data_IF_609998360938
#
_entry.id   IF_609998360938
#
_cell.length_a   1.000
_cell.length_b   1.000
_cell.length_c   1.000
_cell.angle_alpha   90.00
_cell.angle_beta   90.00
_cell.angle_gamma   90.00
#
_symmetry.space_group_name_H-M   'P 1'
#
loop_
_entity.id
_entity.type
_entity.pdbx_description
1 polymer ?
#
# COMPACT_ATOMS: atom_id res chain seq x y z
N UNK A 1 40.87 -5.19 48.52
CA UNK A 1 41.15 -4.90 47.50
C UNK A 1 40.15 -5.60 46.09
N UNK A 2 39.64 -4.97 46.01
CA UNK A 2 38.34 -4.17 44.19
C UNK A 2 38.12 -5.94 43.96
N UNK A 3 36.63 -6.03 44.13
CA UNK A 3 35.90 -6.71 43.01
C UNK A 3 35.97 -5.74 41.84
N UNK A 4 36.02 -5.93 40.28
CA UNK A 4 36.03 -5.54 39.31
C UNK A 4 34.31 -5.54 39.06
N UNK A 5 33.98 -3.84 38.64
CA UNK A 5 32.45 -3.80 38.12
C UNK A 5 32.28 -4.40 36.90
N UNK A 6 31.23 -5.02 36.83
CA UNK A 6 30.44 -5.82 36.03
C UNK A 6 30.14 -4.42 35.11
N UNK A 7 30.64 -4.02 33.94
CA UNK A 7 30.07 -3.11 33.12
C UNK A 7 29.06 -3.98 32.00
N UNK A 8 27.56 -3.45 32.80
CA UNK A 8 26.35 -3.75 31.42
C UNK A 8 26.44 -2.98 30.50
N UNK A 9 26.93 -3.56 29.63
CA UNK A 9 26.90 -3.09 28.22
C UNK A 9 25.62 -2.40 28.25
N UNK A 10 24.32 -1.87 28.51
CA UNK A 10 23.21 -0.73 27.93
C UNK A 10 24.07 -0.67 26.59
N UNK A 11 23.03 -1.71 25.94
CA UNK A 11 22.95 -1.68 24.14
C UNK A 11 22.10 -0.45 24.50
N UNK A 12 22.62 0.48 23.84
CA UNK A 12 21.89 1.62 23.55
C UNK A 12 20.99 1.48 22.32
N UNK A 13 19.52 1.57 22.12
CA UNK A 13 18.92 1.39 20.87
C UNK A 13 19.77 2.34 19.83
N UNK A 14 20.15 1.72 18.94
CA UNK A 14 20.62 2.30 17.87
C UNK A 14 19.28 2.88 17.20
N UNK A 15 19.26 4.46 17.55
CA UNK A 15 17.94 4.75 16.83
C UNK A 15 18.12 4.69 15.56
N UNK A 16 16.66 3.99 15.35
CA UNK A 16 16.47 3.35 13.92
C UNK A 16 16.09 4.82 12.83
N UNK A 17 17.21 5.32 12.64
CA UNK A 17 17.06 6.10 11.45
C UNK A 17 15.58 6.10 10.53
N UNK A 18 14.98 6.86 10.77
CA UNK A 18 13.55 6.82 9.63
C UNK A 18 13.82 6.26 8.54
N UNK A 19 13.24 4.91 8.83
CA UNK A 19 12.74 4.17 7.95
C UNK A 19 10.64 4.63 7.95
N UNK A 20 10.22 5.76 6.86
CA UNK A 20 9.18 5.39 6.73
C UNK A 20 8.36 4.70 7.16
N UNK A 21 7.87 3.98 8.23
CA UNK A 21 7.81 2.98 8.63
C UNK A 21 5.93 2.55 7.90
N UNK A 22 6.03 1.76 6.53
CA UNK A 22 5.06 1.60 5.67
C UNK A 22 4.56 0.19 6.34
N UNK A 23 3.14 -0.04 6.55
CA UNK A 23 2.83 -0.96 7.28
C UNK A 23 1.75 -1.53 6.18
N UNK A 24 2.02 -2.64 5.68
CA UNK A 24 0.49 -3.61 5.52
C UNK A 24 -0.98 -3.51 5.57
N UNK A 25 -1.59 -2.72 5.15
CA UNK A 25 -3.12 -2.77 5.75
C UNK A 25 -3.25 -4.03 5.67
N UNK A 26 -3.91 -4.16 4.12
CA UNK A 26 -4.66 -5.21 3.58
C UNK A 26 -4.24 -5.68 1.99
N UNK A 27 -4.25 -7.20 1.66
CA UNK A 27 -4.19 -7.50 0.30
C UNK A 27 -5.44 -8.15 -0.21
N UNK A 28 -5.99 -7.36 -1.44
CA UNK A 28 -7.51 -7.88 -1.84
C UNK A 28 -7.08 -8.36 -2.82
N UNK A 29 -7.82 -9.63 -3.50
CA UNK A 29 -7.91 -10.16 -4.18
C UNK A 29 -8.75 -9.30 -5.18
N UNK A 30 -8.76 -9.24 -6.61
CA UNK A 30 -9.85 -7.80 -7.37
C UNK A 30 -10.52 -9.21 -8.00
N UNK A 31 -12.29 -8.61 -7.13
CA UNK A 31 -13.08 -9.79 -8.31
C UNK A 31 -14.30 -8.47 -9.20
N UNK A 32 -13.95 -7.55 -9.25
CA UNK A 32 -14.61 -6.89 -10.33
C UNK A 32 -14.15 -5.71 -10.40
N UNK A 33 -14.10 -5.30 -11.79
CA UNK A 33 -13.48 -4.33 -12.21
C UNK A 33 -14.78 -3.53 -13.27
N UNK A 34 -14.90 -2.19 -12.93
CA UNK A 34 -16.04 -1.83 -13.56
C UNK A 34 -15.38 -0.34 -13.97
N UNK A 35 -15.13 -0.50 -15.57
CA UNK A 35 -14.85 0.93 -16.22
C UNK A 35 -15.57 2.13 -16.13
N UNK A 36 -14.94 2.81 -15.95
CA UNK A 36 -15.71 4.57 -15.72
C UNK A 36 -14.87 5.43 -16.99
N UNK A 37 -15.79 6.53 -17.55
CA UNK A 37 -14.63 7.66 -18.59
C UNK A 37 -13.18 8.01 -18.25
N UNK A 38 -13.02 8.20 -16.69
CA UNK A 38 -12.43 8.44 -16.18
C UNK A 38 -11.23 7.79 -15.44
N UNK A 39 -11.30 6.63 -15.86
CA UNK A 39 -10.55 5.19 -14.92
C UNK A 39 -11.12 3.89 -14.59
N UNK A 40 -11.13 3.04 -13.55
CA UNK A 40 -11.92 2.13 -13.03
C UNK A 40 -12.39 2.17 -11.82
N UNK A 41 -13.22 1.38 -12.01
CA UNK A 41 -14.08 1.49 -9.66
C UNK A 41 -12.86 -0.19 -9.63
N UNK A 42 -13.02 -0.85 -8.86
CA UNK A 42 -11.80 -2.14 -8.63
C UNK A 42 -12.81 -2.35 -7.07
N UNK A 43 -13.43 -3.82 -7.21
CA UNK A 43 -13.73 -4.50 -6.03
C UNK A 43 -13.17 -5.40 -5.50
N UNK A 44 -13.11 -5.53 -3.99
CA UNK A 44 -12.36 -7.55 -3.80
C UNK A 44 -12.64 -7.68 -2.39
N UNK A 45 -12.53 -8.57 -1.94
CA UNK A 45 -12.29 -9.21 -0.45
C UNK A 45 -10.74 -8.94 0.43
N UNK A 46 -11.06 -8.31 0.95
CA UNK A 46 -9.38 -8.33 1.99
C UNK A 46 -9.63 -9.84 2.22
N UNK A 47 -7.93 -10.43 3.43
CA UNK A 47 -8.17 -11.75 4.01
C UNK A 47 -9.29 -11.85 5.43
N UNK A 48 -9.72 -10.37 5.48
CA UNK A 48 -10.25 -9.86 6.82
C UNK A 48 -11.41 -10.20 6.44
N UNK A 49 -12.29 -10.23 4.96
CA UNK A 49 -13.49 -10.25 4.47
C UNK A 49 -14.49 -9.31 4.72
N UNK A 50 -13.73 -8.36 5.05
CA UNK A 50 -14.11 -6.95 4.55
C UNK A 50 -14.22 -6.61 3.17
N UNK A 51 -15.18 -6.18 2.47
CA UNK A 51 -15.14 -5.40 1.24
C UNK A 51 -14.70 -4.10 1.14
N UNK A 52 -13.52 -3.96 0.34
CA UNK A 52 -12.81 -3.02 -0.12
C UNK A 52 -13.22 -2.42 -1.76
N UNK A 53 -13.32 -0.97 -1.68
CA UNK A 53 -13.74 -0.30 -3.26
C UNK A 53 -12.35 0.52 -3.30
N UNK A 54 -11.95 0.46 -4.57
CA UNK A 54 -10.74 1.38 -5.08
C UNK A 54 -11.03 1.67 -6.42
N UNK A 55 -10.91 3.43 -6.08
CA UNK A 55 -11.01 4.07 -7.92
C UNK A 55 -10.23 4.37 -8.06
N UNK A 56 -9.89 4.30 -9.17
CA UNK A 56 -8.91 4.84 -10.16
C UNK A 56 -8.71 5.86 -11.13
N UNK A 57 -8.49 6.95 -10.85
CA UNK A 57 -8.25 8.06 -12.05
C UNK A 57 -7.34 8.06 -12.65
N UNK A 58 -7.48 8.32 -14.15
CA UNK A 58 -6.08 8.76 -15.26
C UNK A 58 -6.98 10.16 -15.24
N UNK A 59 -5.51 11.13 -14.87
CA UNK A 59 -5.61 12.54 -15.99
C UNK A 59 -5.90 12.44 -17.50
N UNK A 60 -5.59 11.65 -18.38
CA UNK A 60 -5.37 11.44 -19.93
C UNK A 60 -6.37 10.36 -19.70
N UNK A 61 -7.47 10.89 -20.85
CA UNK A 61 -8.06 9.87 -21.63
C UNK A 61 -8.07 8.57 -22.10
N UNK A 62 -8.27 7.76 -21.85
CA UNK A 62 -7.81 6.09 -22.32
C UNK A 62 -8.95 5.46 -23.68
N UNK A 63 -8.11 5.63 -24.74
CA UNK A 63 -9.03 4.89 -25.65
C UNK A 63 -9.71 3.68 -25.32
N UNK A 64 -10.55 3.66 -26.15
CA UNK A 64 -11.67 1.84 -25.75
C UNK A 64 -10.47 0.87 -25.80
N UNK A 65 -9.80 0.45 -26.33
CA UNK A 65 -8.95 -0.66 -26.67
C UNK A 65 -7.84 -0.65 -25.37
N UNK A 66 -7.55 0.38 -24.96
CA UNK A 66 -6.65 0.29 -24.12
C UNK A 66 -7.11 -0.12 -22.68
N UNK A 67 -8.21 0.83 -22.55
CA UNK A 67 -9.40 0.50 -21.58
C UNK A 67 -9.90 -0.92 -21.69
N UNK A 68 -9.85 -1.93 -22.15
CA UNK A 68 -10.14 -2.69 -22.29
C UNK A 68 -9.02 -3.53 -21.81
N UNK A 69 -7.81 -3.44 -22.22
CA UNK A 69 -7.04 -4.21 -22.18
C UNK A 69 -6.18 -3.96 -20.27
N UNK A 70 -6.52 -3.17 -20.12
CA UNK A 70 -5.93 -2.68 -18.61
C UNK A 70 -7.41 -2.60 -17.42
N UNK A 71 -8.38 -3.01 -18.50
CA UNK A 71 -9.65 -3.52 -17.38
C UNK A 71 -9.06 -5.07 -16.88
N UNK A 72 -8.57 -6.37 -17.98
CA UNK A 72 -8.41 -6.95 -18.26
C UNK A 72 -7.35 -7.59 -17.47
N UNK A 73 -6.07 -7.00 -17.33
CA UNK A 73 -5.36 -7.19 -16.41
C UNK A 73 -5.22 -6.69 -15.27
N UNK A 74 -6.41 -5.84 -14.68
CA UNK A 74 -6.87 -5.10 -13.50
C UNK A 74 -7.73 -6.52 -13.12
N UNK A 75 -8.53 -7.03 -13.72
CA UNK A 75 -9.37 -7.71 -13.03
C UNK A 75 -8.63 -9.38 -12.52
N UNK A 76 -7.13 -9.50 -13.00
CA UNK A 76 -6.23 -10.52 -12.83
C UNK A 76 -5.19 -10.13 -11.87
N UNK A 77 -5.44 -9.09 -11.08
CA UNK A 77 -4.42 -8.34 -10.16
C UNK A 77 -4.64 -8.76 -8.59
N UNK A 78 -3.74 -8.29 -7.78
CA UNK A 78 -4.03 -8.41 -6.38
C UNK A 78 -3.13 -6.88 -6.08
N UNK A 79 -4.46 -6.48 -5.19
CA UNK A 79 -3.73 -4.85 -4.66
C UNK A 79 -3.06 -5.40 -3.04
N UNK A 80 -2.03 -4.84 -2.57
CA UNK A 80 -1.61 -4.33 -1.12
C UNK A 80 -1.42 -2.64 -1.17
N UNK A 81 -2.59 -2.75 -0.35
CA UNK A 81 -3.30 -1.57 0.56
C UNK A 81 -2.34 -0.88 1.84
N UNK A 82 -1.21 -0.17 1.89
CA UNK A 82 -0.45 0.20 2.63
C UNK A 82 -0.68 1.55 3.49
N UNK A 83 -0.16 1.38 4.64
CA UNK A 83 -0.68 2.76 4.95
C UNK A 83 0.82 3.28 5.70
N UNK A 84 1.47 4.29 5.62
CA UNK A 84 2.39 5.19 5.63
C UNK A 84 2.43 6.32 6.87
N UNK A 85 3.17 6.04 7.98
CA UNK A 85 3.38 6.95 9.29
C UNK A 85 3.82 8.43 8.70
N UNK A 86 4.15 8.08 7.69
CA UNK A 86 4.90 9.78 7.31
C UNK A 86 3.89 10.42 6.47
N UNK A 87 3.18 11.74 6.74
CA UNK A 87 2.69 12.78 5.60
C UNK A 87 3.21 12.45 4.39
N UNK A 88 2.54 13.00 3.21
CA UNK A 88 2.73 13.00 2.41
C UNK A 88 3.45 14.69 2.05
N UNK A 89 4.90 14.33 1.43
CA UNK A 89 5.29 15.82 0.92
C UNK A 89 4.30 16.47 0.43
N UNK A 90 3.77 17.62 0.81
CA UNK A 90 3.02 18.96 0.32
C UNK A 90 3.65 18.78 -1.51
N UNK A 91 2.32 18.94 -1.84
CA UNK A 91 2.53 19.17 -3.29
C UNK A 91 3.45 20.55 -3.79
N UNK A 92 4.25 20.78 -4.09
CA UNK A 92 4.95 21.56 -4.54
C UNK A 92 4.29 22.61 -5.43
#
# INVERSE_FOLDING_TARGET
MDTPPTRTRRRTPVANMTRAAVQPLATIEIDSVTPSPRGFTLTGQGADRVGYRLDMHFDLPLDPRTRAVLGELLSQSDITVYRSDTPPAAPR
#
